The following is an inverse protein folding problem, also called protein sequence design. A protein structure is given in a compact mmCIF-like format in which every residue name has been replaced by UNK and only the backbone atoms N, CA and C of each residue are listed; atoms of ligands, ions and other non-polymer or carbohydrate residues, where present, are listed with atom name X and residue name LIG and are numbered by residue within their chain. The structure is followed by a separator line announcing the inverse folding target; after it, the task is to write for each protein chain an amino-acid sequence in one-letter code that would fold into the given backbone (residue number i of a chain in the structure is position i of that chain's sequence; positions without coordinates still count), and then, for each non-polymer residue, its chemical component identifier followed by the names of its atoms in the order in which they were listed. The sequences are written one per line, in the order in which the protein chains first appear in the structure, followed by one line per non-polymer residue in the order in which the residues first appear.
data_IF_354487990124
#
_entry.id   IF_354487990124
#
_cell.length_a   1.000
_cell.length_b   1.000
_cell.length_c   1.000
_cell.angle_alpha   90.00
_cell.angle_beta   90.00
_cell.angle_gamma   90.00
#
_symmetry.space_group_name_H-M   'P 1'
#
loop_
_entity.id
_entity.type
_entity.pdbx_description
1 polymer ?
#
# COMPACT_ATOMS: atom_id res chain seq x y z
N UNK A 1 -47.99 -25.47 36.03
CA UNK A 1 -48.27 -24.34 34.98
C UNK A 1 -47.35 -23.02 34.99
N UNK A 2 -46.34 -22.66 36.26
CA UNK A 2 -45.82 -21.44 35.85
C UNK A 2 -43.95 -21.75 35.85
N UNK A 3 -43.48 -22.96 35.61
CA UNK A 3 -42.08 -23.81 35.27
C UNK A 3 -42.24 -23.50 33.71
N UNK A 4 -43.58 -24.19 33.02
CA UNK A 4 -43.51 -24.30 31.38
C UNK A 4 -43.61 -22.91 30.77
N UNK A 5 -44.34 -21.77 31.47
CA UNK A 5 -44.34 -20.39 31.17
C UNK A 5 -42.77 -20.01 31.21
N UNK A 6 -41.87 -20.26 31.63
CA UNK A 6 -40.74 -20.20 32.26
C UNK A 6 -39.76 -20.35 31.50
N UNK A 7 -39.51 -21.69 30.77
CA UNK A 7 -39.14 -22.10 29.65
C UNK A 7 -39.21 -21.87 28.23
N UNK A 8 -40.96 -21.53 28.40
CA UNK A 8 -41.30 -20.97 27.12
C UNK A 8 -40.47 -19.73 26.71
N UNK A 9 -40.47 -19.33 27.72
CA UNK A 9 -39.83 -17.60 28.01
C UNK A 9 -38.60 -17.51 27.42
N UNK A 10 -37.86 -18.28 27.88
CA UNK A 10 -36.17 -18.86 27.83
C UNK A 10 -35.51 -19.02 26.69
N UNK A 11 -36.70 -19.95 25.85
CA UNK A 11 -36.63 -20.33 24.36
C UNK A 11 -37.13 -19.53 23.79
N UNK A 12 -37.86 -18.37 23.88
CA UNK A 12 -38.50 -17.29 22.75
C UNK A 12 -37.16 -16.34 22.50
N UNK A 13 -36.58 -15.84 24.44
CA UNK A 13 -35.19 -15.24 24.18
C UNK A 13 -34.06 -15.25 23.35
N UNK A 14 -33.68 -16.78 23.88
CA UNK A 14 -32.90 -17.53 22.59
C UNK A 14 -32.73 -17.26 20.96
N UNK A 15 -34.38 -17.64 21.15
CA UNK A 15 -34.66 -17.57 19.33
C UNK A 15 -34.49 -16.45 18.93
N UNK A 16 -34.71 -15.11 19.99
CA UNK A 16 -34.51 -14.06 19.35
C UNK A 16 -33.44 -13.43 19.41
N UNK A 17 -32.31 -13.61 20.72
CA UNK A 17 -30.93 -13.65 20.17
C UNK A 17 -30.32 -14.59 19.11
N UNK A 18 -30.33 -15.42 18.57
CA UNK A 18 -30.29 -15.62 17.63
C UNK A 18 -30.36 -15.56 16.25
N UNK A 19 -31.68 -14.63 16.45
CA UNK A 19 -32.45 -13.94 15.00
C UNK A 19 -31.46 -13.05 15.21
N UNK A 20 -31.29 -11.80 15.96
CA UNK A 20 -30.44 -10.64 16.16
C UNK A 20 -29.37 -10.98 16.09
N UNK A 21 -28.27 -12.00 16.70
CA UNK A 21 -27.12 -12.28 16.07
C UNK A 21 -26.75 -12.39 14.45
N UNK A 22 -27.81 -13.02 13.84
CA UNK A 22 -28.10 -12.76 11.97
C UNK A 22 -28.49 -11.72 11.47
N UNK A 23 -28.53 -10.85 12.17
CA UNK A 23 -28.71 -9.36 11.92
C UNK A 23 -27.38 -8.39 11.66
N UNK A 24 -26.40 -9.13 12.63
CA UNK A 24 -24.77 -8.00 12.54
C UNK A 24 -24.20 -8.75 11.16
N UNK A 25 -24.19 -7.63 10.33
CA UNK A 25 -23.60 -8.25 9.05
C UNK A 25 -21.83 -7.73 9.14
N UNK A 26 -21.45 -8.83 9.92
CA UNK A 26 -19.72 -8.43 9.68
C UNK A 26 -19.48 -8.29 8.62
N UNK A 27 -18.56 -7.19 8.00
CA UNK A 27 -17.85 -7.12 6.85
C UNK A 27 -17.13 -8.61 6.41
N UNK A 28 -17.16 -8.35 5.34
CA UNK A 28 -16.76 -9.57 4.89
C UNK A 28 -14.68 -9.87 5.68
N UNK A 29 -14.30 -10.34 5.56
CA UNK A 29 -12.54 -10.71 6.59
C UNK A 29 -11.63 -10.01 5.64
N UNK A 30 -11.69 -10.41 4.31
CA UNK A 30 -10.98 -9.58 2.79
C UNK A 30 -10.93 -8.06 2.84
N UNK A 31 -12.25 -7.81 3.10
CA UNK A 31 -11.96 -6.32 3.07
C UNK A 31 -12.12 -5.50 4.30
N UNK A 32 -12.19 -5.89 5.88
CA UNK A 32 -11.54 -5.48 6.92
C UNK A 32 -9.81 -5.64 6.52
N UNK A 33 -9.74 -6.56 6.27
CA UNK A 33 -7.89 -7.01 6.35
C UNK A 33 -7.21 -6.21 5.25
N UNK A 34 -7.82 -5.28 4.18
CA UNK A 34 -7.43 -4.21 3.71
C UNK A 34 -7.78 -3.02 3.60
N UNK A 35 -7.74 -2.57 4.80
CA UNK A 35 -8.29 -1.65 5.35
C UNK A 35 -6.83 -0.15 5.25
N UNK A 36 -7.07 0.77 4.59
CA UNK A 36 -5.67 1.45 5.32
C UNK A 36 -4.76 2.00 6.17
N UNK A 37 -3.42 1.66 6.11
CA UNK A 37 -2.72 1.95 6.79
C UNK A 37 -1.63 2.66 6.53
N UNK A 38 -0.87 3.36 8.12
CA UNK A 38 0.30 3.95 7.63
C UNK A 38 1.05 3.43 8.69
N UNK A 39 2.29 4.03 8.84
CA UNK A 39 3.21 3.69 10.16
C UNK A 39 3.66 4.49 11.30
N UNK A 40 2.61 5.40 11.53
CA UNK A 40 2.52 6.88 12.34
C UNK A 40 2.75 7.98 11.15
N UNK A 41 4.01 7.58 9.99
CA UNK A 41 4.82 9.27 9.74
C UNK A 41 4.31 8.67 8.18
N UNK A 42 4.29 9.63 7.33
CA UNK A 42 4.00 9.19 5.77
C UNK A 42 2.51 9.38 5.36
N UNK A 43 2.39 8.23 3.83
CA UNK A 43 1.02 8.67 3.45
C UNK A 43 0.13 7.38 3.98
N UNK A 44 -1.10 7.26 3.51
CA UNK A 44 -1.86 6.31 4.00
C UNK A 44 -1.52 5.09 2.71
N UNK A 45 -1.18 3.84 3.31
CA UNK A 45 -0.92 2.76 2.44
C UNK A 45 -2.26 2.02 2.18
N UNK A 46 -2.33 1.91 0.54
CA UNK A 46 -3.66 1.03 0.02
C UNK A 46 -3.05 0.33 -0.85
N UNK A 47 -3.90 -0.28 -1.41
CA UNK A 47 -3.55 -1.13 -3.12
C UNK A 47 -2.98 -0.46 -4.07
N UNK A 48 -2.42 -0.73 -4.66
CA UNK A 48 -1.54 -2.15 -4.80
C UNK A 48 -0.12 -2.17 -3.71
N UNK A 49 -0.03 -1.19 -3.07
CA UNK A 49 1.07 -1.31 -1.79
C UNK A 49 0.45 -1.98 -0.51
N UNK A 50 1.36 -2.23 0.10
CA UNK A 50 0.46 -2.83 1.64
C UNK A 50 1.71 -3.07 2.62
N UNK A 51 1.73 -2.60 3.56
CA UNK A 51 2.93 -3.14 4.98
C UNK A 51 2.75 -4.05 5.35
N UNK A 52 3.87 -4.51 5.71
CA UNK A 52 3.86 -6.27 6.00
C UNK A 52 3.80 -5.76 7.52
N UNK A 53 2.92 -6.65 8.14
CA UNK A 53 2.61 -7.28 9.47
C UNK A 53 1.40 -6.00 10.06
N UNK A 54 0.68 -5.08 9.15
CA UNK A 54 -0.11 -4.05 9.23
C UNK A 54 -1.09 -4.75 8.58
N UNK A 55 -0.88 -5.23 7.31
CA UNK A 55 -1.89 -5.84 6.04
C UNK A 55 -1.55 -6.88 5.95
N UNK A 56 -2.50 -7.90 5.48
CA UNK A 56 -2.52 -9.23 4.55
C UNK A 56 -2.04 -9.14 3.32
N UNK A 57 -1.19 -9.98 2.82
CA UNK A 57 -0.09 -10.04 1.66
C UNK A 57 -0.83 -9.68 0.30
N UNK A 58 -1.87 -10.01 0.61
CA UNK A 58 -3.63 -10.33 -0.56
C UNK A 58 -3.49 -8.23 -0.25
N UNK A 59 -3.74 -7.96 0.29
CA UNK A 59 -3.73 -6.53 0.02
C UNK A 59 -3.01 -5.48 -0.76
N UNK A 60 -2.18 -6.60 -1.24
CA UNK A 60 -1.30 -5.28 -2.95
C UNK A 60 -0.67 -6.87 -3.59
N UNK A 61 0.17 -6.30 -4.63
CA UNK A 61 1.29 -6.96 -5.46
C UNK A 61 2.44 -7.61 -4.75
N UNK A 62 2.78 -8.84 -5.36
CA UNK A 62 4.12 -9.04 -5.57
C UNK A 62 4.97 -8.32 -5.06
N UNK A 63 5.74 -8.31 -4.52
CA UNK A 63 6.96 -6.44 -5.16
C UNK A 63 6.83 -5.33 -4.44
N UNK A 64 5.07 -5.38 -3.93
CA UNK A 64 4.60 -4.14 -3.36
C UNK A 64 4.56 -3.98 -2.16
N UNK A 65 5.23 -5.09 -1.14
CA UNK A 65 5.23 -4.64 -0.04
C UNK A 65 6.56 -4.03 0.91
N UNK A 66 5.58 -2.95 1.97
CA UNK A 66 6.45 -1.82 2.68
C UNK A 66 6.64 -2.72 3.73
N UNK A 67 7.33 -1.99 4.72
CA UNK A 67 7.58 -1.70 6.42
C UNK A 67 7.55 -0.91 6.70
N UNK A 68 6.97 -0.71 8.00
CA UNK A 68 7.61 0.41 9.11
C UNK A 68 9.11 0.55 9.67
N UNK A 69 9.60 1.50 9.38
CA UNK A 69 10.97 1.56 9.31
C UNK A 69 11.18 2.44 11.02
N UNK A 70 12.21 2.24 11.05
CA UNK A 70 12.42 3.16 12.68
C UNK A 70 11.99 4.60 13.53
N UNK A 71 12.12 5.60 12.06
CA UNK A 71 11.28 6.64 11.87
C UNK A 71 10.04 6.98 11.99
N UNK A 72 9.10 5.90 11.81
CA UNK A 72 8.03 5.71 11.51
C UNK A 72 7.07 5.97 10.48
N UNK A 73 8.20 5.71 9.34
CA UNK A 73 8.02 6.07 7.88
C UNK A 73 7.39 4.77 6.78
N UNK A 74 6.73 4.46 5.93
CA UNK A 74 7.09 3.20 5.20
C UNK A 74 8.29 3.11 4.52
N UNK A 75 8.78 2.48 4.37
CA UNK A 75 10.34 1.98 3.71
C UNK A 75 9.82 1.00 2.97
N UNK A 76 10.72 0.77 1.79
CA UNK A 76 11.09 -0.33 0.27
C UNK A 76 12.44 -0.59 0.38
N UNK A 77 13.16 -1.96 0.85
CA UNK A 77 14.02 -2.26 1.07
C UNK A 77 14.56 -2.89 -0.81
N UNK A 78 16.05 -2.26 -0.74
CA UNK A 78 16.99 -2.94 -1.58
C UNK A 78 17.72 -3.54 -0.57
N UNK A 79 18.69 -4.39 -1.12
CA UNK A 79 19.67 -4.82 -0.68
C UNK A 79 21.21 -4.64 0.15
N UNK A 80 20.87 -2.98 0.11
CA UNK A 80 22.41 -2.62 0.95
C UNK A 80 21.81 -1.31 0.98
N UNK A 81 20.09 -0.29 0.94
CA UNK A 81 19.65 0.41 0.73
C UNK A 81 18.39 0.78 1.43
N UNK A 82 17.66 0.82 2.48
CA UNK A 82 16.32 1.36 2.89
C UNK A 82 15.99 3.08 2.02
N UNK A 83 15.10 2.54 1.47
CA UNK A 83 14.28 4.11 0.68
C UNK A 83 13.01 4.44 1.30
N UNK A 84 12.64 5.69 2.12
CA UNK A 84 11.56 6.15 2.81
C UNK A 84 10.80 6.29 1.64
N UNK A 85 9.46 5.96 1.44
CA UNK A 85 8.27 6.53 0.72
C UNK A 85 7.75 7.86 1.47
N UNK A 86 8.11 8.81 0.65
CA UNK A 86 7.41 10.09 1.09
C UNK A 86 6.46 10.51 1.45
N UNK A 87 6.09 10.27 -0.67
CA UNK A 87 4.84 10.72 -0.89
C UNK A 87 4.34 9.58 -1.99
N UNK A 88 2.83 9.46 -2.18
CA UNK A 88 2.34 8.46 -3.15
C UNK A 88 0.91 9.01 -3.35
N UNK A 89 0.70 9.15 -4.88
CA UNK A 89 0.24 9.28 -6.09
C UNK A 89 -0.83 8.26 -6.60
N UNK A 90 -2.16 7.95 -6.06
CA UNK A 90 -2.21 6.63 -6.87
C UNK A 90 -3.28 7.01 -8.12
N UNK A 91 -3.65 8.13 -7.81
CA UNK A 91 -4.10 8.65 -9.76
C UNK A 91 -3.21 8.39 -10.57
N UNK A 92 -1.70 8.87 -10.21
CA UNK A 92 -0.48 9.11 -11.13
C UNK A 92 0.12 7.77 -11.04
N UNK A 93 -0.24 6.65 -10.42
CA UNK A 93 0.53 5.97 -10.06
C UNK A 93 2.23 5.82 -10.34
N UNK A 94 2.43 7.13 -9.41
CA UNK A 94 3.68 7.44 -9.13
C UNK A 94 3.73 7.53 -7.37
N UNK A 95 5.21 7.36 -7.17
CA UNK A 95 5.71 7.83 -5.67
C UNK A 95 6.93 8.32 -5.51
N UNK A 96 7.19 8.89 -4.20
CA UNK A 96 8.35 9.92 -4.31
C UNK A 96 9.01 9.03 -3.28
N UNK A 97 10.59 8.62 -3.18
CA UNK A 97 11.25 8.27 -2.23
C UNK A 97 13.05 8.88 -2.01
N UNK A 98 13.08 8.70 -1.15
CA UNK A 98 14.48 9.31 -0.43
C UNK A 98 15.47 8.34 0.02
N UNK A 99 16.55 8.27 0.10
CA UNK A 99 17.23 7.21 0.61
C UNK A 99 17.33 7.21 2.15
N UNK A 100 16.83 6.22 3.16
CA UNK A 100 17.07 6.04 4.57
C UNK A 100 18.11 6.94 5.95
N UNK A 101 19.20 6.41 4.70
CA UNK A 101 20.08 7.53 5.10
C UNK A 101 20.53 9.12 5.49
N UNK A 102 20.01 9.66 5.29
CA UNK A 102 19.55 11.23 5.09
C UNK A 102 18.94 11.96 6.33
N UNK A 103 18.22 10.56 7.11
CA UNK A 103 17.72 10.69 8.06
C UNK A 103 18.60 10.91 9.22
N UNK A 104 19.63 9.84 9.16
CA UNK A 104 20.45 9.09 9.99
C UNK A 104 21.72 9.93 10.45
N UNK A 105 21.69 10.02 12.03
CA UNK A 105 22.91 11.25 12.50
C UNK A 105 24.24 10.73 12.05
N UNK A 106 24.77 12.07 11.17
CA UNK A 106 25.66 12.42 10.69
C UNK A 106 26.94 12.62 11.67
N UNK A 107 26.80 12.27 12.81
CA UNK A 107 27.95 12.51 13.63
C UNK A 107 28.97 12.00 13.30
N UNK A 108 30.26 13.23 12.80
CA UNK A 108 31.81 12.92 12.53
C UNK A 108 31.71 12.71 10.49
N UNK A 109 30.46 12.42 9.97
CA UNK A 109 30.15 12.58 9.04
C UNK A 109 29.60 14.22 8.28
N UNK A 110 29.91 14.30 6.70
CA UNK A 110 29.29 15.23 6.30
C UNK A 110 28.40 14.80 5.31
N UNK A 111 28.81 13.29 4.53
CA UNK A 111 27.52 13.04 3.51
C UNK A 111 27.01 11.56 4.29
N UNK A 112 25.90 11.71 4.23
CA UNK A 112 25.07 10.17 4.31
C UNK A 112 25.54 9.05 3.91
N UNK A 113 25.54 7.96 4.88
CA UNK A 113 25.80 6.37 4.04
C UNK A 113 25.43 5.79 3.05
N UNK A 114 25.48 6.08 2.38
CA UNK A 114 24.42 5.73 0.57
C UNK A 114 25.12 4.68 0.53
N UNK A 115 24.24 3.55 -0.36
CA UNK A 115 25.38 2.57 -0.66
C UNK A 115 25.34 2.40 -2.36
N UNK A 116 25.92 2.19 -2.73
CA UNK A 116 25.56 1.79 -4.66
C UNK A 116 24.56 0.44 -4.80
N UNK A 117 23.55 0.53 -4.86
CA UNK A 117 22.63 0.12 -5.19
C UNK A 117 21.72 0.32 -5.92
N UNK A 118 20.44 -0.02 -6.99
CA UNK A 118 19.03 0.46 -7.28
C UNK A 118 18.23 -0.50 -6.59
N UNK A 119 17.30 0.45 -7.15
CA UNK A 119 15.70 -0.23 -6.36
C UNK A 119 15.76 -1.32 -7.66
N UNK A 120 14.98 -2.32 -6.79
CA UNK A 120 14.36 -3.21 -7.98
C UNK A 120 13.68 -2.66 -9.14
N UNK A 121 13.65 -3.13 -10.59
CA UNK A 121 13.84 -2.35 -11.33
C UNK A 121 12.50 -3.02 -12.39
N UNK A 122 12.30 -4.20 -11.47
CA UNK A 122 11.11 -5.55 -11.83
C UNK A 122 9.37 -4.39 -12.12
N UNK A 123 9.21 -3.59 -11.33
CA UNK A 123 7.89 -3.36 -10.62
C UNK A 123 7.66 -1.59 -11.15
N UNK A 124 9.10 -0.94 -10.95
CA UNK A 124 9.28 0.52 -10.72
C UNK A 124 10.34 1.11 -11.84
N UNK A 125 9.68 2.37 -12.30
CA UNK A 125 10.33 3.18 -13.47
C UNK A 125 10.73 4.53 -12.76
N UNK A 126 12.21 4.90 -12.94
CA UNK A 126 12.74 5.98 -13.04
C UNK A 126 11.66 6.99 -13.30
N UNK A 127 11.70 8.18 -12.90
CA UNK A 127 10.92 9.77 -13.62
C UNK A 127 12.60 10.41 -13.22
N UNK A 128 12.72 11.02 -14.29
CA UNK A 128 13.51 12.56 -14.42
C UNK A 128 14.45 12.01 -13.36
N UNK A 129 14.94 11.38 -13.37
CA UNK A 129 16.16 11.05 -12.36
C UNK A 129 17.76 11.76 -12.81
N UNK A 130 18.38 12.56 -11.50
CA UNK A 130 19.98 12.70 -11.77
C UNK A 130 20.78 11.67 -11.21
N UNK A 131 21.87 11.26 -11.18
CA UNK A 131 22.93 10.47 -10.54
C UNK A 131 24.03 10.99 -9.82
N UNK A 132 23.89 12.84 -9.12
CA UNK A 132 24.92 13.31 -8.09
C UNK A 132 25.83 11.58 -7.70
N UNK A 133 27.13 11.95 -7.90
CA UNK A 133 28.15 11.43 -7.21
C UNK A 133 28.83 12.19 -6.17
N UNK A 134 28.42 11.14 -4.64
CA UNK A 134 29.01 11.65 -3.14
C UNK A 134 30.44 10.79 -3.25
N UNK A 135 31.20 11.41 -3.26
CA UNK A 135 32.85 11.51 -2.91
C UNK A 135 33.42 11.68 -1.77
N UNK A 136 33.50 10.47 -0.96
CA UNK A 136 33.86 11.53 0.58
C UNK A 136 35.51 10.70 0.77
N UNK A 137 36.61 11.21 1.57
CA UNK A 137 37.94 10.83 1.46
C UNK A 137 38.57 11.00 0.67
N UNK A 138 38.50 12.48 0.03
CA UNK A 138 39.25 13.31 -0.66
C UNK A 138 40.26 13.37 -0.55
N UNK A 139 41.19 13.99 -1.10
CA UNK A 139 42.95 14.25 -0.92
C UNK A 139 42.60 16.11 -0.02
N UNK A 140 43.50 16.41 1.02
CA UNK A 140 43.35 17.59 0.93
C UNK A 140 44.05 18.78 0.26
N UNK A 141 44.68 18.66 -0.14
CA UNK A 141 44.82 19.74 -1.11
C UNK A 141 44.44 19.69 -2.67
N UNK A 142 42.74 19.74 -2.61
CA UNK A 142 42.05 19.27 -3.81
C UNK A 142 42.50 20.67 -4.88
N UNK A 143 42.26 19.83 -5.95
CA UNK A 143 42.38 21.30 -7.49
C UNK A 143 41.44 22.42 -7.05
N UNK A 144 41.84 23.42 -7.99
CA UNK A 144 40.65 24.50 -7.61
C UNK A 144 39.32 24.47 -8.28
N UNK A 145 39.22 23.60 -9.61
CA UNK A 145 38.31 23.62 -10.12
C UNK A 145 37.30 22.91 -8.81
N UNK A 146 37.54 21.77 -8.21
CA UNK A 146 36.96 21.10 -7.46
C UNK A 146 36.31 21.59 -6.22
N UNK A 147 36.88 22.80 -5.33
CA UNK A 147 36.63 23.53 -4.45
C UNK A 147 34.56 24.09 -4.57
N UNK A 148 34.35 24.23 -5.42
CA UNK A 148 32.93 24.29 -5.89
C UNK A 148 32.09 23.30 -5.24
N UNK A 149 32.45 21.85 -5.67
CA UNK A 149 31.52 20.75 -5.04
C UNK A 149 31.94 20.23 -3.68
N UNK A 150 32.62 20.91 -3.21
CA UNK A 150 32.97 20.74 -1.55
C UNK A 150 31.74 20.56 -0.73
N UNK A 151 31.51 20.04 -0.17
CA UNK A 151 30.42 19.54 0.87
C UNK A 151 31.38 20.00 2.44
N UNK A 152 30.55 21.13 2.82
CA UNK A 152 30.78 22.05 4.13
C UNK A 152 29.81 21.65 5.00
N UNK A 153 30.44 20.64 6.34
CA UNK A 153 29.61 20.67 7.41
C UNK A 153 30.23 21.21 8.21
N UNK A 154 29.41 21.72 9.38
CA UNK A 154 29.72 21.87 10.65
C UNK A 154 30.05 21.20 11.55
N UNK A 155 31.37 20.32 11.35
CA UNK A 155 31.77 19.44 12.44
C UNK A 155 33.41 19.68 12.85
N UNK A 156 33.31 19.64 14.05
CA UNK A 156 34.88 19.86 14.84
C UNK A 156 36.01 18.75 14.36
N UNK A 157 36.75 19.41 13.75
CA UNK A 157 37.71 18.31 13.71
C UNK A 157 37.77 17.39 12.55
N UNK A 158 38.04 17.34 11.38
CA UNK A 158 38.39 16.57 10.34
C UNK A 158 38.89 17.04 8.92
N UNK A 159 39.83 16.28 9.16
CA UNK A 159 41.07 15.98 7.69
C UNK A 159 40.23 15.41 6.36
N UNK A 160 39.01 15.19 6.51
CA UNK A 160 38.86 14.67 5.37
C UNK A 160 37.64 15.61 4.31
N UNK A 161 37.46 15.60 3.22
CA UNK A 161 37.37 16.19 2.56
C UNK A 161 35.96 15.54 1.58
N UNK A 162 35.07 16.29 1.39
CA UNK A 162 34.14 15.54 0.76
C UNK A 162 33.67 16.13 -0.51
N UNK A 163 33.27 15.68 -1.58
CA UNK A 163 32.39 16.53 -2.46
C UNK A 163 31.46 15.81 -3.23
N UNK A 164 30.16 16.73 -3.91
CA UNK A 164 28.99 16.19 -4.32
C UNK A 164 29.11 16.83 -6.00
N UNK A 165 29.15 16.07 -6.48
CA UNK A 165 29.35 16.35 -8.26
C UNK A 165 28.42 15.41 -9.29
N UNK A 166 27.75 16.37 -10.06
CA UNK A 166 26.48 15.45 -11.11
C UNK A 166 27.35 15.19 -12.20
N UNK A 167 26.55 13.90 -12.12
CA UNK A 167 26.97 12.83 -13.63
C UNK A 167 27.35 13.83 -15.07
N UNK A 168 27.08 14.88 -15.31
CA UNK A 168 27.20 15.34 -16.31
C UNK A 168 28.25 16.43 -16.10
N UNK A 169 28.53 16.58 -14.78
CA UNK A 169 29.91 17.71 -15.08
C UNK A 169 30.88 17.06 -15.50
N UNK A 170 31.42 18.03 -16.30
CA UNK A 170 33.26 17.73 -16.56
C UNK A 170 34.09 17.73 -15.59
N UNK A 171 34.00 18.10 -15.14
CA UNK A 171 34.72 17.66 -13.51
C UNK A 171 34.43 16.27 -12.77
N UNK A 172 33.33 15.67 -13.33
CA UNK A 172 33.06 14.68 -12.03
C UNK A 172 34.38 14.05 -12.48
N UNK A 173 34.98 13.01 -12.99
CA UNK A 173 36.12 12.37 -13.21
C UNK A 173 37.17 12.71 -12.51
N UNK A 174 37.77 14.32 -12.81
CA UNK A 174 38.68 14.75 -11.53
C UNK A 174 38.08 14.41 -9.72
N UNK A 175 36.60 14.56 -9.54
CA UNK A 175 36.30 14.55 -8.23
C UNK A 175 36.90 12.65 -8.04
N UNK A 176 36.81 12.15 -8.81
CA UNK A 176 36.31 10.51 -8.67
C UNK A 176 37.59 10.25 -8.09
N UNK A 177 38.79 10.64 -9.10
CA UNK A 177 40.37 10.70 -8.97
C UNK A 177 40.82 10.37 -7.74
N UNK A 178 40.36 11.98 -7.65
CA UNK A 178 40.95 12.33 -6.18
C UNK A 178 40.26 12.03 -4.33
N UNK A 179 39.21 10.98 -4.86
CA UNK A 179 38.48 10.46 -3.53
C UNK A 179 38.19 8.84 -3.60
N UNK A 180 38.36 8.49 -2.32
CA UNK A 180 38.69 7.06 -2.16
C UNK A 180 37.44 6.31 -2.45
N UNK A 181 36.04 7.03 -1.86
CA UNK A 181 34.99 6.79 -2.05
C UNK A 181 33.97 6.92 -2.83
N UNK A 182 33.56 6.29 -3.82
CA UNK A 182 32.26 7.05 -4.82
C UNK A 182 30.60 6.55 -4.28
N UNK A 183 29.86 7.21 -4.16
CA UNK A 183 28.65 6.49 -4.38
C UNK A 183 27.68 7.10 -5.05
N UNK A 184 26.42 6.89 -5.83
CA UNK A 184 25.73 7.11 -6.65
C UNK A 184 24.19 7.25 -5.83
N UNK A 185 23.51 8.67 -5.84
CA UNK A 185 22.98 9.00 -4.86
C UNK A 185 21.63 9.37 -6.09
N UNK A 186 20.82 8.63 -6.12
CA UNK A 186 20.00 9.18 -7.23
C UNK A 186 18.64 9.76 -6.76
N UNK A 187 18.98 11.45 -7.43
CA UNK A 187 17.52 12.46 -6.76
C UNK A 187 16.82 12.84 -8.13
N UNK A 188 15.87 13.94 -8.03
CA UNK A 188 15.49 14.47 -8.98
C UNK A 188 15.97 16.44 -9.01
N UNK A 189 16.76 16.59 -9.77
CA UNK A 189 16.83 18.39 -9.71
C UNK A 189 16.20 18.86 -10.53
N UNK A 190 15.60 20.12 -10.40
CA UNK A 190 14.67 21.20 -11.44
C UNK A 190 15.77 22.12 -11.64
N UNK A 191 15.51 22.54 -13.03
CA UNK A 191 16.26 23.57 -13.52
C UNK A 191 17.09 23.44 -14.18
N UNK A 192 17.53 24.48 -15.02
CA UNK A 192 18.39 24.96 -15.89
C UNK A 192 20.35 24.74 -15.19
N UNK A 193 20.46 24.52 -14.57
CA UNK A 193 21.57 24.66 -13.48
C UNK A 193 22.33 23.66 -13.33
N UNK A 194 23.41 23.68 -14.27
CA UNK A 194 24.77 23.09 -14.49
C UNK A 194 25.38 23.00 -12.73
N UNK A 195 25.20 23.23 -11.69
CA UNK A 195 26.01 23.60 -10.54
C UNK A 195 25.06 23.21 -9.50
N UNK A 196 24.87 21.72 -8.80
CA UNK A 196 24.37 22.09 -7.18
C UNK A 196 25.41 22.85 -6.32
N UNK A 197 24.72 23.97 -5.98
CA UNK A 197 25.57 24.32 -4.83
C UNK A 197 25.35 23.85 -3.42
N UNK A 198 26.43 23.99 -3.26
CA UNK A 198 26.58 22.42 -2.24
C UNK A 198 25.22 22.96 -0.59
N UNK A 199 24.82 24.31 -0.69
CA UNK A 199 24.28 24.26 0.60
C UNK A 199 22.81 23.26 0.14
N UNK A 200 22.73 23.24 -0.92
CA UNK A 200 21.23 22.73 -1.49
C UNK A 200 21.18 20.69 -1.40
N UNK A 201 22.61 20.27 -1.23
CA UNK A 201 22.76 19.27 -1.61
C UNK A 201 21.80 18.29 -0.52
N UNK A 202 21.54 18.46 1.06
CA UNK A 202 20.70 17.99 1.69
C UNK A 202 19.37 17.80 1.40
N UNK A 203 19.20 18.90 1.01
CA UNK A 203 17.52 19.36 0.53
C UNK A 203 17.46 18.51 -0.78
N UNK A 204 18.50 18.45 -1.40
CA UNK A 204 18.09 17.71 -2.73
C UNK A 204 17.99 16.66 -2.48
N UNK A 205 18.56 15.35 -1.35
CA UNK A 205 19.22 14.39 -0.97
C UNK A 205 17.57 13.82 -0.14
N UNK A 206 17.00 14.88 0.50
CA UNK A 206 16.06 15.26 1.20
C UNK A 206 14.30 14.75 0.34
N UNK A 207 14.70 15.41 -0.64
CA UNK A 207 13.73 15.45 -1.71
C UNK A 207 13.92 14.35 -2.51
N UNK A 208 14.76 13.52 -2.44
CA UNK A 208 14.92 12.49 -3.27
C UNK A 208 14.21 12.41 -4.95
N UNK A 209 13.62 11.33 -5.40
CA UNK A 209 13.07 11.27 -6.77
C UNK A 209 12.32 10.29 -6.68
N UNK A 210 11.51 10.38 -8.12
CA UNK A 210 10.19 9.73 -8.59
C UNK A 210 10.46 8.75 -9.12
N UNK A 211 9.94 7.52 -8.94
CA UNK A 211 9.72 6.24 -9.38
C UNK A 211 7.55 6.13 -9.92
N UNK A 212 7.35 5.38 -11.05
CA UNK A 212 6.53 5.17 -11.41
C UNK A 212 6.37 3.88 -11.37
N UNK A 213 4.93 2.96 -10.56
CA UNK A 213 4.82 1.53 -10.32
C UNK A 213 3.76 1.11 -11.92
N UNK A 214 4.08 -0.28 -11.97
CA UNK A 214 3.51 -0.68 -13.10
C UNK A 214 2.44 -1.68 -12.40
N UNK A 215 1.22 -1.24 -12.07
CA UNK A 215 0.11 -2.14 -11.98
C UNK A 215 -0.64 -2.65 -13.25
N UNK A 216 -0.96 -4.16 -13.26
CA UNK A 216 -1.18 -4.68 -14.22
C UNK A 216 -2.65 -4.75 -14.80
N UNK A 217 -3.20 -4.64 -13.43
CA UNK A 217 -4.86 -4.26 -14.06
C UNK A 217 -5.77 -3.05 -13.25
N UNK A 218 -6.41 -2.38 -13.38
CA UNK A 218 -6.95 -1.26 -13.27
C UNK A 218 -8.06 -1.32 -11.60
N UNK A 219 -8.01 -1.01 -11.00
CA UNK A 219 -8.84 -1.71 -9.74
C UNK A 219 -9.93 0.14 -9.57
N UNK A 220 -9.08 0.83 -10.22
CA UNK A 220 -10.40 2.80 -9.75
C UNK A 220 -11.57 2.57 -9.96
N UNK A 221 -12.20 1.73 -10.66
CA UNK A 221 -13.93 0.92 -10.64
C UNK A 221 -14.37 0.96 -9.54
N UNK A 222 -13.59 0.09 -8.86
CA UNK A 222 -14.23 -0.56 -7.00
C UNK A 222 -13.73 0.80 -6.10
N UNK A 223 -12.76 1.51 -5.95
CA UNK A 223 -12.14 2.68 -5.24
C UNK A 223 -12.68 3.37 -5.25
N UNK A 224 -13.23 3.75 -6.15
CA UNK A 224 -14.56 5.13 -6.43
C UNK A 224 -15.35 4.61 -5.52
N UNK A 225 -15.92 3.55 -5.47
CA UNK A 225 -17.47 3.36 -4.89
C UNK A 225 -17.54 2.81 -3.70
N UNK A 226 -15.90 3.11 -3.04
CA UNK A 226 -15.69 3.38 -1.34
C UNK A 226 -15.19 1.99 -1.03
N UNK A 227 -14.82 1.29 -1.84
CA UNK A 227 -14.54 -0.44 -1.67
C UNK A 227 -12.71 -0.65 -1.54
N UNK A 228 -12.45 -1.92 -1.53
CA UNK A 228 -10.87 -2.10 -1.43
C UNK A 228 -10.35 -3.34 -2.29
N UNK A 229 -9.10 -2.95 -2.76
CA UNK A 229 -8.80 -4.01 -3.81
C UNK A 229 -7.89 -4.92 -2.97
N UNK A 230 -7.84 -5.96 -3.41
CA UNK A 230 -6.45 -6.86 -3.21
C UNK A 230 -6.00 -8.08 -4.50
N UNK A 231 -4.83 -8.85 -4.38
CA UNK A 231 -4.78 -9.78 -4.90
C UNK A 231 -4.75 -10.83 -4.90
N UNK A 232 -5.33 -11.75 -5.57
CA UNK A 232 -5.58 -13.56 -6.23
C UNK A 232 -4.64 -13.50 -6.52
N UNK A 233 -3.46 -14.70 -5.46
CA UNK A 233 -2.53 -15.30 -6.02
C UNK A 233 -3.02 -16.29 -7.36
N UNK A 234 -3.76 -16.84 -6.98
CA UNK A 234 -4.02 -18.05 -8.02
C UNK A 234 -4.33 -17.54 -9.43
N UNK A 235 -5.22 -16.74 -9.05
CA UNK A 235 -5.91 -16.28 -11.19
C UNK A 235 -4.90 -14.99 -10.92
N UNK A 236 -3.64 -14.78 -10.83
CA UNK A 236 -2.88 -13.12 -10.74
C UNK A 236 -3.45 -12.04 -11.29
N UNK A 237 -4.89 -11.96 -10.70
CA UNK A 237 -5.76 -10.83 -10.76
C UNK A 237 -5.68 -10.05 -9.57
N UNK A 238 -6.69 -8.84 -9.59
CA UNK A 238 -7.27 -7.81 -8.46
C UNK A 238 -8.24 -8.38 -8.86
N UNK A 239 -8.86 -8.21 -7.24
CA UNK A 239 -10.24 -8.24 -7.08
C UNK A 239 -11.06 -7.52 -5.84
N UNK A 240 -11.83 -6.72 -5.88
CA UNK A 240 -12.94 -6.10 -5.08
C UNK A 240 -13.55 -6.58 -3.76
N UNK A 241 -12.79 -6.70 -2.49
CA UNK A 241 -12.67 -6.68 -1.21
C UNK A 241 -13.77 -5.91 -1.20
N UNK A 242 -15.34 -6.38 -0.82
CA UNK A 242 -16.31 -5.89 -0.69
C UNK A 242 -17.35 -6.15 0.90
N UNK A 243 -17.95 -5.30 1.40
CA UNK A 243 -18.15 -5.77 2.34
C UNK A 243 -19.35 -7.19 2.85
N UNK A 244 -19.87 -7.54 1.66
CA UNK A 244 -20.48 -8.50 1.49
C UNK A 244 -19.53 -9.90 1.11
N UNK A 245 -18.76 -10.15 -0.01
CA UNK A 245 -17.62 -10.98 -0.24
C UNK A 245 -16.86 -10.28 -1.51
N UNK A 246 -15.90 -11.09 -2.15
CA UNK A 246 -15.10 -10.30 -3.26
C UNK A 246 -16.01 -10.59 -4.28
N UNK A 247 -15.29 -9.28 -5.73
CA UNK A 247 -16.31 -9.29 -6.78
C UNK A 247 -15.00 -9.00 -7.75
N UNK A 248 -14.70 -9.45 -8.71
CA UNK A 248 -13.94 -9.14 -10.49
C UNK A 248 -13.70 -7.33 -9.88
N UNK A 249 -14.81 -6.89 -10.21
CA UNK A 249 -14.61 -5.65 -10.67
C UNK A 249 -15.10 -4.14 -9.92
N UNK A 250 -16.00 -4.61 -9.52
CA UNK A 250 -17.01 -3.68 -8.54
C UNK A 250 -17.73 -4.43 -7.60
N UNK A 251 -18.23 -3.45 -6.74
CA UNK A 251 -18.82 -4.40 -5.43
C UNK A 251 -20.68 -4.54 -6.13
N UNK A 252 -20.89 -5.49 -6.56
CA UNK A 252 -22.27 -5.49 -6.71
C UNK A 252 -23.63 -5.53 -5.27
N UNK A 253 -24.16 -4.74 -5.00
CA UNK A 253 -25.41 -4.83 -4.62
C UNK A 253 -25.74 -6.15 -4.33
N UNK A 254 -26.38 -6.72 -3.28
CA UNK A 254 -26.70 -8.16 -3.15
C UNK A 254 -28.08 -8.02 -4.20
N UNK A 255 -28.64 -8.45 -4.92
CA UNK A 255 -29.76 -8.61 -5.58
C UNK A 255 -30.68 -9.26 -4.90
N UNK A 256 -31.24 -8.14 -4.22
CA UNK A 256 -32.90 -8.91 -3.56
C UNK A 256 -33.64 -9.32 -4.80
N UNK A 257 -33.29 -10.66 -4.80
CA UNK A 257 -33.77 -11.49 -5.81
C UNK A 257 -35.14 -10.80 -6.11
N UNK A 258 -34.85 -10.12 -7.05
CA UNK A 258 -36.67 -9.08 -7.64
C UNK A 258 -37.16 -10.31 -7.20
N UNK A 259 -38.44 -9.86 -6.47
CA UNK A 259 -39.26 -10.96 -5.96
C UNK A 259 -40.07 -11.37 -7.23
N UNK A 260 -40.16 -11.06 -8.82
CA UNK A 260 -40.62 -11.42 -9.71
C UNK A 260 -40.02 -12.76 -10.08
N UNK A 261 -39.04 -13.69 -9.59
CA UNK A 261 -38.63 -14.56 -10.11
C UNK A 261 -39.21 -15.61 -9.16
N UNK A 262 -39.02 -15.55 -7.90
CA UNK A 262 -39.76 -16.16 -6.62
C UNK A 262 -41.03 -16.17 -6.76
N UNK A 263 -42.11 -15.15 -6.90
CA UNK A 263 -43.38 -15.37 -7.10
C UNK A 263 -44.03 -16.11 -7.99
N UNK A 264 -43.15 -16.04 -9.24
CA UNK A 264 -43.52 -17.38 -10.66
C UNK A 264 -43.25 -18.93 -9.67
N UNK A 265 -42.24 -19.31 -8.86
CA UNK A 265 -41.82 -20.26 -8.17
C UNK A 265 -43.16 -21.11 -6.77
N UNK A 266 -42.98 -19.79 -6.07
CA UNK A 266 -43.49 -19.84 -5.08
C UNK A 266 -45.52 -19.90 -5.34
N UNK A 267 -46.17 -19.37 -6.60
CA UNK A 267 -47.22 -19.11 -7.51
C UNK A 267 -47.14 -20.96 -7.25
N UNK A 268 -46.49 -21.70 -8.31
CA UNK A 268 -46.38 -22.98 -8.87
C UNK A 268 -46.52 -23.54 -7.35
N UNK A 269 -45.77 -23.80 -6.45
CA UNK A 269 -45.78 -24.23 -4.96
C UNK A 269 -46.93 -24.15 -4.00
N UNK A 270 -47.29 -23.06 -4.04
CA UNK A 270 -48.42 -22.80 -3.24
C UNK A 270 -49.85 -23.04 -3.66
N UNK A 271 -50.07 -23.12 -4.99
CA UNK A 271 -50.95 -24.03 -5.46
C UNK A 271 -50.96 -25.53 -5.18
N UNK A 272 -50.12 -26.08 -5.06
CA UNK A 272 -49.84 -27.27 -5.38
C UNK A 272 -49.78 -27.86 -3.58
N UNK A 273 -49.96 -27.49 -2.29
CA UNK A 273 -49.75 -27.42 -1.06
C UNK A 273 -51.06 -27.05 -0.10
N UNK A 274 -51.60 -26.33 -1.10
CA UNK A 274 -53.23 -25.89 -0.65
C UNK A 274 -54.13 -26.80 -1.38
N UNK A 275 -54.04 -27.77 -2.42
CA UNK A 275 -54.92 -28.80 -2.79
C UNK A 275 -54.43 -29.76 -2.34
N UNK A 276 -53.55 -30.08 -1.51
CA UNK A 276 -53.00 -31.12 -1.12
C UNK A 276 -53.42 -31.27 0.84
N UNK A 277 -53.63 -30.13 0.90
CA UNK A 277 -54.03 -29.68 2.52
C UNK A 277 -55.55 -29.54 2.50
N UNK A 278 -56.35 -29.40 1.57
CA UNK A 278 -57.89 -28.96 1.04
C UNK A 278 -58.02 -30.83 1.30
N UNK A 279 -57.80 -31.33 0.53
CA UNK A 279 -58.15 -32.66 0.09
C UNK A 279 -58.13 -33.85 1.57
N UNK A 280 -56.49 -33.33 1.95
CA UNK A 280 -56.93 -34.21 3.65
C UNK A 280 -58.12 -33.65 4.88
N UNK A 281 -58.19 -32.09 4.58
CA UNK A 281 -59.19 -31.83 5.66
C UNK A 281 -60.28 -32.23 5.13
N UNK A 282 -60.90 -32.42 3.74
CA UNK A 282 -61.48 -33.09 3.17
C UNK A 282 -62.19 -34.48 3.63
N UNK A 283 -61.47 -35.04 3.26
CA UNK A 283 -61.09 -36.60 3.76
C UNK A 283 -61.43 -36.84 5.76
N UNK A 284 -61.30 -35.95 6.38
CA UNK A 284 -61.16 -36.24 7.82
C UNK A 284 -62.06 -35.39 8.53
N UNK A 285 -63.22 -34.67 7.42
CA UNK A 285 -64.41 -34.48 7.23
C UNK A 285 -65.56 -35.41 7.34
N UNK A 286 -65.41 -36.05 6.04
CA UNK A 286 -66.10 -37.81 5.75
C UNK A 286 -65.84 -38.89 6.71
N UNK A 287 -64.90 -38.67 7.27
CA UNK A 287 -64.77 -39.75 8.07
C UNK A 287 -65.40 -39.61 9.42
N UNK A 288 -65.78 -38.19 9.65
CA UNK A 288 -66.35 -38.16 11.12
C UNK A 288 -68.07 -37.70 10.84
N UNK A 289 -68.75 -38.09 10.18
CA UNK A 289 -70.05 -38.02 9.51
C UNK A 289 -70.62 -39.39 9.07
N UNK A 290 -70.29 -40.27 9.58
CA UNK A 290 -71.27 -41.80 9.87
C UNK A 290 -70.39 -42.17 11.07
#
# INVERSE_FOLDING_TARGET
MKYTVFLASLDICIFCLILLSRKSSAADFLYEACVPRNCGNGPNITFPFYIEGLQESYCGYPGFHLKCGKHGYPTINSTENDYIVETISYPSRSFRVYNAAVLSNLTGRCLPQIKNTTLPIGEFQYVNVTSPYLSSNCIEQLPKDLSQYMVDCQGENRDNLDLAILDKDENLQKGLENCEKNVVAPVEVHGDKERIVVAEYEEILRRGFELNYLSSSDCSTCEREGDRCGFNTTTHSFRCFCPDRPHFRRCRPLRTVSSKLLSKKKKKKKVSYFFFVAFDLWNLIIENLN
#
